data_IF_769986501398
#
_entry.id   IF_769986501398
#
_cell.length_a   1.000
_cell.length_b   1.000
_cell.length_c   1.000
_cell.angle_alpha   90.00
_cell.angle_beta   90.00
_cell.angle_gamma   90.00
#
_symmetry.space_group_name_H-M   'P 1'
#
loop_
_entity.id
_entity.type
_entity.pdbx_description
1 polymer ?
#
# COMPACT_ATOMS: atom_id res chain seq x y z
N UNK A 1 1.51 11.79 5.46
CA UNK A 1 2.63 11.30 4.77
C UNK A 1 1.95 11.23 3.64
N UNK A 2 2.48 11.17 2.08
CA UNK A 2 1.66 11.36 0.56
C UNK A 2 1.66 9.57 0.80
N UNK A 3 0.89 8.63 0.06
CA UNK A 3 0.51 7.37 0.10
C UNK A 3 1.97 6.91 -1.06
N UNK A 4 2.91 6.00 -0.60
CA UNK A 4 3.95 5.99 -1.37
C UNK A 4 4.26 4.27 -1.19
N UNK A 5 4.59 3.62 -2.24
CA UNK A 5 5.04 2.21 -2.52
C UNK A 5 6.48 2.08 -1.73
N UNK A 6 6.61 1.42 -1.41
CA UNK A 6 7.38 0.59 -0.27
C UNK A 6 8.70 -0.77 -0.46
N UNK A 7 9.57 -0.66 -0.92
CA UNK A 7 10.24 -1.64 -1.45
C UNK A 7 11.41 -1.30 0.34
N UNK A 8 11.85 -2.73 0.53
CA UNK A 8 12.90 -2.72 1.87
C UNK A 8 13.45 -4.00 1.23
N UNK A 9 15.34 -3.80 2.04
CA UNK A 9 15.73 -5.06 2.01
C UNK A 9 17.08 -4.92 3.44
N UNK A 10 16.64 -6.04 4.12
CA UNK A 10 17.45 -6.52 5.27
C UNK A 10 18.97 -6.65 4.38
N UNK A 11 19.66 -5.59 4.70
CA UNK A 11 21.34 -5.60 4.55
C UNK A 11 21.92 -5.55 5.47
N UNK A 12 21.18 -6.53 6.74
CA UNK A 12 22.27 -6.42 7.88
C UNK A 12 22.61 -7.96 8.19
N UNK A 13 22.95 -8.59 8.92
CA UNK A 13 23.19 -9.77 9.47
C UNK A 13 21.95 -10.65 10.40
N UNK A 14 21.20 -9.72 10.80
CA UNK A 14 19.85 -10.09 12.05
C UNK A 14 18.39 -10.27 11.05
N UNK A 15 17.59 -11.45 11.38
CA UNK A 15 16.70 -11.27 11.24
C UNK A 15 16.02 -10.26 11.78
N UNK A 16 14.66 -9.28 10.51
CA UNK A 16 13.46 -8.71 10.85
C UNK A 16 12.29 -9.24 11.14
N UNK A 17 11.39 -8.56 11.52
CA UNK A 17 10.36 -9.24 12.05
C UNK A 17 8.91 -8.09 11.58
N UNK A 18 8.65 -8.31 10.21
CA UNK A 18 7.05 -7.26 9.59
C UNK A 18 6.34 -7.69 9.97
N UNK A 19 4.89 -7.00 10.65
CA UNK A 19 4.20 -6.46 10.49
C UNK A 19 3.06 -6.13 9.89
N UNK A 20 1.95 -6.67 9.78
CA UNK A 20 1.58 -5.89 8.57
C UNK A 20 0.18 -6.25 8.41
N UNK A 21 -1.27 -5.18 8.63
CA UNK A 21 -2.44 -5.34 8.23
C UNK A 21 -2.81 -5.77 6.94
N UNK A 22 -3.24 -7.34 7.01
CA UNK A 22 -3.75 -7.99 5.50
C UNK A 22 -5.43 -8.22 5.96
N UNK A 23 -5.91 -8.65 4.89
CA UNK A 23 -7.55 -8.18 4.26
C UNK A 23 -8.56 -9.40 5.61
N UNK A 24 -7.39 -10.19 6.79
CA UNK A 24 -8.24 -11.29 7.54
C UNK A 24 -8.01 -10.87 8.60
N UNK A 25 -7.04 -9.70 9.01
CA UNK A 25 -6.27 -9.48 10.11
C UNK A 25 -4.72 -9.29 9.91
N UNK A 26 -4.19 -9.20 11.23
CA UNK A 26 -2.32 -8.93 11.57
C UNK A 26 -1.88 -9.93 10.84
N UNK A 27 -0.84 -9.82 10.01
CA UNK A 27 -0.19 -11.10 9.25
C UNK A 27 1.12 -10.80 9.19
N UNK A 28 2.20 -11.48 10.06
CA UNK A 28 3.54 -11.27 10.18
C UNK A 28 4.66 -12.50 9.27
N UNK A 29 5.89 -12.08 8.85
CA UNK A 29 6.97 -12.41 8.73
C UNK A 29 8.18 -12.19 8.77
N UNK A 30 9.04 -13.38 8.71
CA UNK A 30 10.46 -12.69 9.03
C UNK A 30 11.16 -12.34 7.85
N UNK A 31 12.14 -11.61 7.68
CA UNK A 31 13.02 -11.02 6.75
C UNK A 31 14.44 -11.19 7.18
N UNK A 32 15.18 -12.21 6.78
CA UNK A 32 16.18 -13.07 6.83
C UNK A 32 17.48 -11.66 5.86
N UNK A 33 18.80 -11.96 6.22
CA UNK A 33 19.97 -11.23 5.82
C UNK A 33 19.84 -11.31 4.10
N UNK A 34 19.58 -10.18 3.51
CA UNK A 34 19.53 -10.45 2.07
C UNK A 34 18.07 -10.44 1.79
N UNK A 35 16.96 -10.37 2.73
CA UNK A 35 15.81 -10.96 2.18
C UNK A 35 14.71 -9.63 1.74
N UNK A 36 14.16 -9.62 1.01
CA UNK A 36 13.25 -7.97 0.12
C UNK A 36 12.35 -8.13 0.35
N UNK A 37 11.61 -7.05 0.75
CA UNK A 37 10.16 -6.76 0.90
C UNK A 37 9.37 -5.80 -0.09
N UNK A 38 7.83 -6.11 -0.30
CA UNK A 38 7.14 -4.58 -1.09
C UNK A 38 5.99 -4.79 -0.52
N UNK A 39 5.71 -3.11 0.20
CA UNK A 39 4.74 -3.21 0.58
C UNK A 39 3.58 -1.80 -0.35
N UNK A 40 2.62 -2.25 -0.49
CA UNK A 40 1.59 -1.16 -1.30
C UNK A 40 1.47 -0.06 -0.47
N UNK A 41 1.45 0.83 -0.98
CA UNK A 41 0.58 2.15 -0.23
C UNK A 41 -0.26 2.04 0.45
N UNK A 42 -0.61 2.87 1.95
CA UNK A 42 -0.94 3.08 2.41
C UNK A 42 -1.58 1.41 3.63
N UNK A 43 -0.93 0.26 3.62
CA UNK A 43 -1.21 -0.89 4.46
C UNK A 43 -0.16 -0.13 5.49
N UNK A 44 -0.90 -0.20 6.54
CA UNK A 44 -0.45 -0.28 8.11
C UNK A 44 1.03 -1.69 8.61
N UNK A 45 1.88 -0.82 8.77
CA UNK A 45 2.74 -1.80 9.00
C UNK A 45 3.60 -1.25 9.73
N UNK A 46 4.70 -2.16 9.84
CA UNK A 46 5.76 -1.81 11.82
C UNK A 46 6.91 -2.99 10.93
N UNK A 47 8.18 -2.41 11.42
CA UNK A 47 9.70 -3.35 11.48
C UNK A 47 9.27 -3.27 12.91
N UNK A 48 10.12 -4.46 13.60
CA UNK A 48 10.75 -5.31 14.71
C UNK A 48 11.54 -6.10 14.40
N UNK A 49 13.00 -5.83 15.51
CA UNK A 49 14.02 -6.86 15.91
C UNK A 49 13.37 -8.30 16.34
N UNK A 50 13.93 -9.28 15.43
CA UNK A 50 13.04 -10.35 15.74
C UNK A 50 13.62 -10.84 17.23
N UNK A 51 14.62 -10.64 18.01
CA UNK A 51 15.44 -11.07 18.98
C UNK A 51 15.20 -9.65 19.92
N UNK A 52 14.89 -9.22 21.03
CA UNK A 52 15.58 -7.64 21.55
C UNK A 52 16.77 -7.24 21.64
N UNK A 53 17.71 -8.18 22.26
CA UNK A 53 19.37 -7.78 21.64
C UNK A 53 20.00 -7.15 20.93
N UNK A 54 18.96 -8.21 19.43
CA UNK A 54 19.66 -7.75 17.88
C UNK A 54 18.81 -6.66 17.26
N UNK A 55 19.96 -5.57 17.03
CA UNK A 55 19.23 -5.14 15.80
C UNK A 55 19.20 -5.49 14.53
N UNK A 56 18.50 -5.74 13.82
CA UNK A 56 18.18 -5.58 12.12
C UNK A 56 18.56 -4.04 11.56
N UNK A 57 18.91 -4.34 10.24
CA UNK A 57 19.53 -3.34 9.76
C UNK A 57 18.56 -3.13 8.12
N UNK A 58 17.51 -2.16 8.09
CA UNK A 58 16.96 -2.75 6.64
C UNK A 58 16.98 -0.94 5.73
N UNK A 59 17.54 -1.28 4.22
CA UNK A 59 17.29 -0.15 3.80
C UNK A 59 15.89 -0.12 3.52
N UNK A 60 15.15 1.26 3.32
CA UNK A 60 13.86 1.11 2.94
C UNK A 60 13.51 2.56 2.09
N UNK A 61 13.00 2.09 0.21
CA UNK A 61 12.99 3.30 -0.59
C UNK A 61 11.46 3.59 -0.35
N UNK A 62 11.04 4.57 -0.63
CA UNK A 62 9.27 4.94 -0.98
C UNK A 62 9.45 5.83 -1.96
N UNK A 63 8.76 5.99 -2.49
CA UNK A 63 7.92 6.02 -4.31
C UNK A 63 6.43 6.37 -4.34
N UNK A 64 6.27 7.90 -4.68
CA UNK A 64 4.83 7.99 -4.71
C UNK A 64 4.13 7.42 -5.88
N UNK A 65 5.28 7.22 -7.07
CA UNK A 65 4.60 6.56 -8.56
C UNK A 65 3.24 7.44 -9.38
N UNK A 66 2.89 7.17 -10.06
CA UNK A 66 1.78 8.13 -10.80
C UNK A 66 0.46 8.53 -9.76
N UNK A 67 0.68 7.75 -8.59
CA UNK A 67 -0.67 8.32 -7.66
C UNK A 67 -0.43 9.61 -7.12
N UNK A 68 1.20 9.99 -7.33
CA UNK A 68 1.59 11.34 -6.02
C UNK A 68 1.28 12.48 -6.67
N UNK A 69 1.38 13.84 -6.13
CA UNK A 69 0.70 14.85 -6.74
C UNK A 69 -0.68 15.25 -7.25
N UNK A 70 -0.63 15.43 -8.75
CA UNK A 70 -2.24 16.02 -9.29
C UNK A 70 -2.98 14.62 -9.27
N UNK A 71 -2.19 13.60 -9.72
CA UNK A 71 -3.75 12.38 -9.82
C UNK A 71 -3.81 12.14 -8.34
N UNK A 72 -3.52 12.73 -7.09
CA UNK A 72 -4.00 12.75 -5.84
C UNK A 72 -5.30 13.67 -5.75
N UNK A 73 -4.11 14.99 -5.75
CA UNK A 73 -5.50 16.07 -6.25
C UNK A 73 -6.95 16.06 -7.23
N UNK A 74 -6.75 15.73 -7.99
CA UNK A 74 -7.91 14.91 -9.08
C UNK A 74 -9.12 14.07 -8.40
N UNK A 75 -8.06 13.22 -8.12
CA UNK A 75 -9.17 12.24 -7.20
C UNK A 75 -9.85 12.90 -5.75
N UNK A 76 -9.05 13.39 -5.14
CA UNK A 76 -9.51 14.13 -3.93
C UNK A 76 -10.64 15.46 -3.96
N UNK A 77 -10.69 15.68 -5.53
CA UNK A 77 -11.65 16.68 -5.91
C UNK A 77 -13.14 15.84 -6.06
N UNK A 78 -13.00 14.46 -6.33
CA UNK A 78 -14.00 13.35 -6.87
C UNK A 78 -14.90 13.08 -5.53
N UNK A 79 -16.21 13.07 -5.53
CA UNK A 79 -17.08 12.83 -4.20
C UNK A 79 -17.34 10.78 -4.24
N UNK A 80 -16.75 11.43 -2.76
CA UNK A 80 -16.37 9.93 -2.38
C UNK A 80 -17.61 8.48 -2.48
N UNK A 81 -18.43 8.92 -2.54
CA UNK A 81 -19.58 8.06 -3.70
C UNK A 81 -19.51 7.74 -4.93
N UNK A 82 -18.97 8.32 -5.71
CA UNK A 82 -18.29 8.12 -7.01
C UNK A 82 -16.57 7.35 -7.53
N UNK A 83 -16.23 7.49 -6.21
CA UNK A 83 -14.98 7.13 -6.20
C UNK A 83 -15.14 5.52 -6.62
N UNK A 84 -15.61 4.51 -6.58
CA UNK A 84 -16.06 3.25 -6.85
C UNK A 84 -15.49 3.09 -8.72
N UNK A 85 -16.73 3.91 -9.16
CA UNK A 85 -16.47 3.73 -10.67
C UNK A 85 -15.41 4.23 -11.31
N UNK A 86 -14.06 5.09 -10.83
CA UNK A 86 -13.28 5.93 -11.44
C UNK A 86 -11.98 4.68 -11.21
N UNK A 87 -11.79 3.58 -10.17
CA UNK A 87 -11.17 2.72 -10.01
C UNK A 87 -11.94 1.20 -10.70
N UNK A 88 -13.37 1.20 -10.82
CA UNK A 88 -13.80 -0.14 -11.58
C UNK A 88 -15.14 0.46 -12.05
N UNK A 89 -15.31 1.08 -13.19
CA UNK A 89 -16.85 1.32 -14.12
C UNK A 89 -17.11 -0.17 -14.69
N UNK A 90 -18.26 0.13 -14.10
CA UNK A 90 -19.23 -1.13 -14.27
C UNK A 90 -20.70 -1.25 -15.28
N UNK A 91 -20.38 0.17 -15.56
CA UNK A 91 -21.89 0.29 -16.44
C UNK A 91 -21.53 1.50 -17.88
N UNK A 92 -22.49 1.40 -18.68
CA UNK A 92 -22.42 2.38 -19.41
C UNK A 92 -22.73 3.85 -19.04
N UNK A 93 -21.79 4.88 -19.73
CA UNK A 93 -22.23 5.90 -19.39
C UNK A 93 -23.33 7.12 -19.29
N UNK A 94 -24.33 6.33 -20.10
CA UNK A 94 -25.86 6.67 -19.91
C UNK A 94 -26.54 4.92 -20.29
N UNK A 95 -27.71 5.38 -19.93
CA UNK A 95 -28.69 3.70 -19.60
C UNK A 95 -29.51 4.03 -21.28
N UNK A 96 -29.32 3.70 -22.18
CA UNK A 96 -29.89 3.10 -23.39
C UNK A 96 -31.19 2.97 -23.84
N UNK A 97 -32.21 2.64 -22.28
CA UNK A 97 -33.36 2.31 -22.37
C UNK A 97 -34.16 3.66 -21.92
N UNK A 98 -35.37 4.23 -22.43
CA UNK A 98 -36.07 5.15 -22.05
C UNK A 98 -36.32 5.54 -21.00
N UNK A 99 -36.70 6.89 -20.72
CA UNK A 99 -37.02 7.10 -19.08
C UNK A 99 -38.49 7.08 -19.44
N UNK A 100 -39.16 5.88 -18.82
CA UNK A 100 -40.82 5.83 -18.98
C UNK A 100 -41.03 7.21 -18.01
N UNK A 101 -41.68 7.68 -18.19
CA UNK A 101 -42.71 9.10 -18.27
C UNK A 101 -43.27 9.41 -16.83
#
# INVERSE_FOLDING_TARGET
MAPAHEFAYNYGTEDALLHWQGGAGVRETVIQPGGPYYIKPRVPHCLRNLEPSHQSDMAIIRVGASFDGDAHFELSNIPREALHRVFSETRQWYDAKPKEA
#
